data_IF_441584138065
#
_entry.id   IF_441584138065
#
_cell.length_a   1.000
_cell.length_b   1.000
_cell.length_c   1.000
_cell.angle_alpha   90.00
_cell.angle_beta   90.00
_cell.angle_gamma   90.00
#
_symmetry.space_group_name_H-M   'P 1'
#
loop_
_entity.id
_entity.type
_entity.pdbx_description
1 polymer ?
#
# COMPACT_ATOMS: atom_id res chain seq x y z
N UNK A 1 63.80 12.70 -6.40
CA UNK A 1 62.71 14.05 -6.99
C UNK A 1 63.13 14.05 -8.49
N UNK A 2 61.83 14.39 -9.09
CA UNK A 2 60.62 14.95 -8.83
C UNK A 2 59.41 14.09 -8.58
N UNK A 3 58.41 14.09 -8.29
CA UNK A 3 57.43 14.96 -7.49
C UNK A 3 56.61 15.84 -8.53
N UNK A 4 55.29 15.03 -9.05
CA UNK A 4 53.66 15.33 -8.79
C UNK A 4 53.13 14.67 -9.69
N UNK A 5 52.16 13.72 -9.14
CA UNK A 5 50.34 14.24 -8.65
C UNK A 5 49.98 15.13 -9.65
N UNK A 6 49.02 14.18 -10.01
CA UNK A 6 47.70 14.21 -11.17
C UNK A 6 46.33 13.29 -10.45
N UNK A 7 45.70 14.05 -9.73
CA UNK A 7 44.71 13.10 -8.83
C UNK A 7 43.42 12.91 -10.57
N UNK A 8 43.38 12.03 -10.93
CA UNK A 8 42.32 11.67 -11.47
C UNK A 8 40.85 11.00 -10.79
N UNK A 9 40.34 11.56 -10.17
CA UNK A 9 38.87 11.79 -9.33
C UNK A 9 37.88 10.79 -10.28
N UNK A 10 37.93 9.41 -9.85
CA UNK A 10 36.68 8.78 -10.45
C UNK A 10 35.67 9.33 -9.72
N UNK A 11 35.24 9.56 -10.77
CA UNK A 11 33.50 10.32 -10.28
C UNK A 11 32.46 9.49 -10.99
N UNK A 12 32.79 8.65 -10.06
CA UNK A 12 31.75 7.17 -10.23
C UNK A 12 30.84 6.98 -9.37
N UNK A 13 29.72 7.26 -8.71
CA UNK A 13 29.01 7.23 -7.20
C UNK A 13 27.65 7.79 -7.03
N UNK A 14 27.19 8.21 -8.30
CA UNK A 14 26.00 9.09 -8.04
C UNK A 14 24.87 8.70 -9.39
N UNK A 15 24.91 7.07 -9.71
CA UNK A 15 23.72 6.66 -10.82
C UNK A 15 22.80 5.58 -10.32
N UNK A 16 23.58 4.85 -9.25
CA UNK A 16 22.85 3.65 -8.74
C UNK A 16 21.43 3.73 -7.77
N UNK A 17 21.68 4.68 -7.01
CA UNK A 17 20.73 4.95 -5.53
C UNK A 17 19.43 5.52 -5.86
N UNK A 18 18.77 5.44 -7.55
CA UNK A 18 17.57 5.51 -8.02
C UNK A 18 16.93 4.56 -8.13
N UNK A 19 17.77 3.29 -8.62
CA UNK A 19 16.67 2.05 -9.33
C UNK A 19 16.66 0.92 -7.80
N UNK A 20 17.36 1.13 -6.71
CA UNK A 20 17.06 -0.11 -5.86
C UNK A 20 15.91 0.77 -5.07
N UNK A 21 15.39 1.88 -5.31
CA UNK A 21 14.55 2.36 -3.90
C UNK A 21 13.28 1.92 -4.67
N UNK A 22 12.87 2.42 -5.93
CA UNK A 22 12.01 1.80 -7.10
C UNK A 22 11.41 0.38 -7.33
N UNK A 23 12.76 -0.33 -6.75
CA UNK A 23 12.08 -1.72 -6.77
C UNK A 23 11.95 -2.32 -5.67
N UNK A 24 12.31 -1.54 -4.38
CA UNK A 24 11.75 -2.06 -2.90
C UNK A 24 10.49 -1.54 -2.60
N UNK A 25 10.34 -0.74 -2.94
CA UNK A 25 8.80 -0.10 -2.55
C UNK A 25 7.57 -0.98 -3.06
N UNK A 26 7.72 -1.13 -4.11
CA UNK A 26 6.73 -1.97 -4.90
C UNK A 26 6.73 -3.56 -4.15
N UNK A 27 7.98 -4.10 -3.81
CA UNK A 27 8.02 -5.62 -2.98
C UNK A 27 7.28 -5.07 -1.85
N UNK A 28 8.00 -4.18 -1.03
CA UNK A 28 6.83 -3.75 0.31
C UNK A 28 5.60 -3.82 0.33
N UNK A 29 5.07 -3.19 -0.65
CA UNK A 29 3.24 -2.62 -1.00
C UNK A 29 2.93 -3.90 -1.10
N UNK A 30 3.54 -4.72 -2.22
CA UNK A 30 3.52 -6.36 -2.37
C UNK A 30 2.98 -7.21 -0.81
N UNK A 31 4.18 -7.34 0.18
CA UNK A 31 4.27 -7.88 1.28
C UNK A 31 2.91 -7.53 2.29
N UNK A 32 2.90 -6.15 2.23
CA UNK A 32 1.76 -5.58 2.98
C UNK A 32 0.48 -5.86 2.54
N UNK A 33 0.18 -5.75 1.00
CA UNK A 33 -0.53 -6.42 0.55
C UNK A 33 -1.68 -7.74 1.02
N UNK A 34 -0.36 -8.57 0.98
CA UNK A 34 -0.59 -9.83 1.17
C UNK A 34 -0.93 -9.87 2.41
N UNK A 35 -0.27 -9.13 3.77
CA UNK A 35 -0.74 -9.39 5.08
C UNK A 35 -1.68 -8.85 5.62
N UNK A 36 -2.35 -7.73 5.04
CA UNK A 36 -3.72 -6.99 5.19
C UNK A 36 -4.67 -8.53 4.89
N UNK A 37 -4.61 -9.08 3.45
CA UNK A 37 -5.23 -9.74 3.13
C UNK A 37 -5.29 -11.00 4.17
N UNK A 38 -4.38 -11.80 4.30
CA UNK A 38 -4.39 -12.55 5.64
C UNK A 38 -4.94 -12.46 6.70
N UNK A 39 -4.31 -10.95 7.63
CA UNK A 39 -4.95 -10.67 8.92
C UNK A 39 -6.70 -10.47 8.42
N UNK A 40 -7.42 -10.03 7.26
CA UNK A 40 -8.96 -9.94 7.08
C UNK A 40 -9.58 -11.65 7.38
N UNK A 41 -8.61 -12.26 6.59
CA UNK A 41 -9.20 -14.35 6.66
C UNK A 41 -8.91 -14.61 8.42
N UNK A 42 -7.79 -13.56 8.89
CA UNK A 42 -7.41 -14.23 10.02
C UNK A 42 -8.83 -13.99 11.20
N UNK A 43 -9.09 -12.64 10.80
CA UNK A 43 -10.43 -11.52 11.52
C UNK A 43 -12.00 -12.22 11.69
N UNK A 44 -11.89 -13.15 10.46
CA UNK A 44 -13.33 -13.27 9.58
C UNK A 44 -13.98 -12.31 8.99
N UNK A 45 -13.14 -11.11 8.65
CA UNK A 45 -13.49 -10.09 7.69
C UNK A 45 -13.48 -10.16 6.72
N UNK A 46 -12.93 -10.98 6.10
CA UNK A 46 -12.94 -11.41 4.68
C UNK A 46 -13.97 -12.01 3.99
N UNK A 47 -14.26 -11.57 3.35
CA UNK A 47 -15.93 -11.95 2.29
C UNK A 47 -15.59 -12.50 0.99
N UNK A 48 -16.33 -13.81 0.81
CA UNK A 48 -16.22 -14.85 -0.58
C UNK A 48 -17.13 -13.75 -1.49
N UNK A 49 -18.26 -13.39 -1.32
CA UNK A 49 -19.09 -12.86 -1.50
C UNK A 49 -18.46 -11.29 -2.72
N UNK A 50 -18.53 -11.55 -3.97
CA UNK A 50 -18.49 -10.13 -4.73
C UNK A 50 -19.72 -9.58 -4.35
N UNK A 51 -19.39 -8.09 -3.98
CA UNK A 51 -20.11 -6.97 -3.82
C UNK A 51 -21.15 -6.68 -5.24
N UNK A 52 -22.47 -6.14 -5.24
CA UNK A 52 -23.35 -6.25 -6.59
C UNK A 52 -22.33 -4.88 -7.78
N UNK A 53 -22.60 -5.20 -8.65
CA UNK A 53 -22.16 -4.22 -9.75
C UNK A 53 -22.48 -2.96 -8.92
N UNK A 54 -23.44 -2.44 -9.06
CA UNK A 54 -24.27 -1.55 -8.39
C UNK A 54 -23.35 -1.08 -6.95
N UNK A 55 -22.76 -1.50 -6.43
CA UNK A 55 -21.96 -0.98 -5.23
C UNK A 55 -20.51 -0.72 -5.85
N UNK A 56 -19.92 -1.46 -6.74
CA UNK A 56 -18.78 -1.30 -7.38
C UNK A 56 -19.25 -0.02 -7.84
N UNK A 57 -20.00 0.11 -8.37
CA UNK A 57 -20.00 1.51 -9.38
C UNK A 57 -20.14 2.66 -9.03
N UNK A 58 -20.06 2.80 -7.63
CA UNK A 58 -20.72 3.83 -6.50
C UNK A 58 -19.02 5.23 -6.82
N UNK A 59 -19.69 5.95 -6.71
CA UNK A 59 -18.66 7.31 -7.04
C UNK A 59 -18.20 8.22 -5.93
N UNK A 60 -18.65 7.54 -4.66
CA UNK A 60 -18.53 8.41 -3.43
C UNK A 60 -17.03 7.37 -2.81
N UNK A 61 -16.37 8.73 -2.32
CA UNK A 61 -14.68 7.87 -1.57
C UNK A 61 -15.47 6.71 -1.05
N UNK A 62 -14.54 5.81 -1.13
CA UNK A 62 -14.16 4.32 -0.23
C UNK A 62 -16.07 3.58 -0.45
N UNK A 63 -16.58 4.07 -1.62
CA UNK A 63 -17.86 3.71 -1.72
C UNK A 63 -18.87 3.21 -0.54
N UNK A 64 -18.73 4.24 0.57
CA UNK A 64 -19.09 4.07 1.60
C UNK A 64 -21.02 4.02 1.96
N UNK A 65 -21.51 4.47 0.80
CA UNK A 65 -22.80 4.62 0.53
C UNK A 65 -23.44 3.51 -0.17
N UNK A 66 -22.63 2.31 -0.41
CA UNK A 66 -23.10 1.15 -0.97
C UNK A 66 -22.92 -0.26 -0.58
N UNK A 67 -21.42 -0.28 0.47
CA UNK A 67 -21.07 -1.34 0.99
C UNK A 67 -20.01 -0.89 1.86
N UNK A 68 -20.03 -2.23 3.03
CA UNK A 68 -19.23 -1.70 3.88
C UNK A 68 -18.11 -1.93 4.13
N UNK A 69 -17.10 -0.81 4.38
CA UNK A 69 -15.42 -0.69 4.22
C UNK A 69 -14.60 -1.80 4.26
N UNK A 70 -14.92 -3.34 5.04
CA UNK A 70 -13.81 -4.08 4.71
C UNK A 70 -14.11 -4.70 3.28
N UNK A 71 -15.68 -4.77 2.37
CA UNK A 71 -16.19 -5.20 1.44
C UNK A 71 -15.03 -4.39 0.18
N UNK A 72 -15.51 -2.86 0.74
CA UNK A 72 -14.15 -2.05 -0.27
C UNK A 72 -12.27 -2.43 -0.21
N UNK A 73 -12.42 -2.57 1.01
CA UNK A 73 -10.93 -2.74 0.97
C UNK A 73 -10.19 -4.29 0.60
N UNK A 74 -11.32 -5.26 0.37
CA UNK A 74 -10.54 -6.52 -0.28
C UNK A 74 -10.97 -6.91 -2.28
N UNK A 75 -12.20 -5.89 -2.37
CA UNK A 75 -12.67 -6.11 -3.53
C UNK A 75 -12.28 -4.84 -4.68
N UNK A 76 -11.82 -4.08 -4.35
CA UNK A 76 -11.61 -2.41 -4.72
C UNK A 76 -9.88 -2.70 -4.62
N UNK A 77 -9.84 -1.85 -3.12
CA UNK A 77 -8.31 -1.18 -2.84
C UNK A 77 -7.13 -2.63 -2.83
N UNK A 78 -7.50 -3.85 -2.00
CA UNK A 78 -6.40 -5.17 -2.40
C UNK A 78 -5.98 -4.82 -3.89
N UNK A 79 -7.16 -5.03 -4.65
CA UNK A 79 -7.17 -5.74 -6.27
C UNK A 79 -6.29 -4.36 -7.17
N UNK A 80 -6.66 -3.15 -6.76
CA UNK A 80 -6.70 -2.13 -7.59
C UNK A 80 -4.84 -1.85 -7.30
N UNK A 81 -4.42 -1.69 -5.79
CA UNK A 81 -2.88 -1.81 -5.30
C UNK A 81 -2.17 -3.22 -6.27
N UNK A 82 -2.51 -4.54 -5.91
CA UNK A 82 -1.54 -5.57 -6.53
C UNK A 82 -1.62 -5.45 -8.02
N UNK A 83 -2.62 -4.51 -8.86
CA UNK A 83 -2.51 -4.66 -10.34
C UNK A 83 -1.37 -3.28 -10.63
N UNK A 84 -1.71 -2.27 -9.35
CA UNK A 84 -0.53 -1.17 -9.99
C UNK A 84 0.58 -1.37 -9.56
N UNK A 85 1.22 -2.81 -8.34
CA UNK A 85 2.32 -3.16 -8.06
C UNK A 85 3.05 -3.90 -8.90
N UNK A 86 2.36 -5.05 -9.58
CA UNK A 86 2.79 -5.89 -10.52
C UNK A 86 3.02 -4.99 -11.98
N UNK A 87 2.25 -3.79 -12.27
CA UNK A 87 2.40 -3.45 -13.62
C UNK A 87 3.60 -2.34 -13.06
N UNK A 88 4.27 -2.19 -11.62
CA UNK A 88 5.53 -1.25 -11.26
C UNK A 88 5.05 0.11 -11.75
N UNK A 89 3.56 0.75 -11.80
CA UNK A 89 3.13 2.24 -12.29
C UNK A 89 3.19 2.80 -11.00
N UNK A 90 3.56 4.15 -10.61
CA UNK A 90 3.60 4.73 -9.46
C UNK A 90 2.36 4.60 -8.75
N UNK A 91 2.65 4.94 -7.51
CA UNK A 91 1.75 4.19 -6.29
C UNK A 91 1.09 5.54 -6.08
N UNK A 92 -0.16 5.81 -5.87
CA UNK A 92 -1.32 6.70 -5.10
C UNK A 92 -0.33 7.22 -4.46
N UNK A 93 0.59 8.32 -4.20
CA UNK A 93 0.78 9.54 -3.06
C UNK A 93 -0.53 10.12 -1.67
N UNK A 94 -0.45 10.29 -0.50
CA UNK A 94 -1.40 10.31 0.02
C UNK A 94 -2.81 10.25 0.57
N UNK A 95 -3.03 8.85 -0.07
CA UNK A 95 -3.94 8.08 0.60
C UNK A 95 -4.19 7.82 2.29
N UNK A 96 -5.01 8.65 2.83
CA UNK A 96 -5.42 8.32 4.64
C UNK A 96 -6.27 7.30 4.65
N UNK A 97 -6.23 5.90 4.51
CA UNK A 97 -7.08 5.23 4.48
C UNK A 97 -7.35 4.34 6.11
N UNK A 98 -5.81 4.75 6.85
CA UNK A 98 -5.97 4.53 8.34
C UNK A 98 -7.04 5.01 9.09
N UNK A 99 -7.31 6.41 9.28
CA UNK A 99 -8.80 7.47 9.93
C UNK A 99 -9.75 6.59 9.41
N UNK A 100 -9.86 5.90 8.02
CA UNK A 100 -11.41 5.49 7.57
C UNK A 100 -11.58 4.25 8.35
N UNK A 101 -10.39 3.19 8.32
CA UNK A 101 -9.92 1.68 9.04
C UNK A 101 -10.73 2.22 10.19
N UNK A 102 -9.98 2.78 10.88
CA UNK A 102 -10.07 3.10 12.59
C UNK A 102 -11.55 2.94 12.47
N UNK A 103 -11.88 4.41 12.09
CA UNK A 103 -13.17 4.45 12.30
C UNK A 103 -14.52 3.46 11.87
N UNK A 104 -14.14 2.43 10.87
CA UNK A 104 -15.21 1.35 10.66
C UNK A 104 -14.52 0.33 11.25
N UNK A 105 -14.01 -0.10 11.88
CA UNK A 105 -13.71 -1.01 13.13
C UNK A 105 -13.89 -0.59 14.08
N UNK A 106 -14.04 0.35 14.91
CA UNK A 106 -15.22 0.33 16.04
C UNK A 106 -16.32 -0.39 16.09
N UNK A 107 -17.20 -1.08 14.84
CA UNK A 107 -17.96 -1.31 15.11
C UNK A 107 -18.10 -2.73 15.04
N UNK A 108 -16.70 -2.72 14.31
CA UNK A 108 -16.58 -4.81 14.73
C UNK A 108 -16.08 -5.35 16.16
N UNK A 109 -15.86 -6.55 16.55
CA UNK A 109 -16.17 -7.13 17.49
C UNK A 109 -14.62 -7.70 17.68
N UNK A 110 -14.25 -8.52 16.35
CA UNK A 110 -12.79 -9.06 16.33
C UNK A 110 -12.00 -7.75 16.58
N UNK A 111 -10.64 -8.86 16.87
CA UNK A 111 -9.56 -7.90 17.12
C UNK A 111 -8.45 -7.43 16.02
N UNK A 112 -8.52 -6.08 15.12
CA UNK A 112 -8.45 -5.70 14.26
C UNK A 112 -7.30 -4.91 14.43
N UNK A 113 -6.26 -4.58 15.94
CA UNK A 113 -5.31 -3.88 15.89
C UNK A 113 -4.59 -4.48 14.91
N UNK A 114 -3.55 -5.52 14.78
CA UNK A 114 -3.13 -5.85 13.25
C UNK A 114 -3.46 -5.33 12.30
N UNK A 115 -4.40 -5.41 11.28
CA UNK A 115 -5.03 -5.32 10.25
C UNK A 115 -4.90 -3.49 10.45
N UNK A 116 -5.15 -2.97 11.26
CA UNK A 116 -4.92 -0.89 11.85
C UNK A 116 -3.75 -0.87 11.35
N UNK A 117 -2.59 -1.31 12.12
CA UNK A 117 -1.24 -1.72 12.02
C UNK A 117 -0.25 -1.83 10.69
N UNK A 118 -0.90 -2.56 9.85
CA UNK A 118 -1.12 -3.19 8.24
C UNK A 118 -1.05 -1.94 7.64
N UNK A 119 -2.39 -1.20 7.15
CA UNK A 119 -3.09 -0.48 6.69
C UNK A 119 -2.19 1.02 6.75
N UNK A 120 -2.08 1.11 8.28
CA UNK A 120 -0.88 2.30 8.22
C UNK A 120 0.32 2.40 7.64
N UNK A 121 0.86 0.79 8.02
CA UNK A 121 2.16 1.21 7.64
C UNK A 121 1.76 1.22 5.96
N UNK A 122 0.85 0.68 5.41
CA UNK A 122 1.05 0.58 3.94
C UNK A 122 0.66 2.24 3.65
N UNK A 123 0.06 2.72 4.53
CA UNK A 123 -0.21 4.55 4.11
C UNK A 123 0.82 5.10 4.51
N UNK A 124 1.72 5.12 5.26
CA UNK A 124 3.54 5.71 5.64
C UNK A 124 4.37 4.78 4.83
N UNK A 125 4.14 4.31 4.05
CA UNK A 125 4.68 3.61 2.68
C UNK A 125 4.41 4.16 1.35
N UNK A 126 3.29 4.69 1.22
CA UNK A 126 2.80 5.39 0.05
C UNK A 126 3.35 6.96 0.28
N UNK A 127 2.93 7.76 1.43
CA UNK A 127 3.62 8.74 2.21
C UNK A 127 4.80 9.13 2.07
N UNK A 128 6.10 8.50 2.08
CA UNK A 128 7.23 8.40 2.33
C UNK A 128 7.58 8.95 1.11
N UNK A 129 8.05 10.69 1.47
CA UNK A 129 8.33 11.01 -0.04
C UNK A 129 9.77 10.92 -0.26
N UNK A 130 9.52 10.70 -1.45
CA UNK A 130 10.32 10.52 -2.18
C UNK A 130 11.15 12.04 -2.83
#
# INVERSE_FOLDING_TARGET
>A
MPLNLFGCGVKLASRTLNRDTSMTIYLQAQQLLTAIEAELQNTALWNNVKPSADALASTAPFCIDTMPFTDWLQFIFLDKMTQLVVMQVPLPANMGIHPMAEEAFKAVTADTRELLALILSFDLLLNKKN
#
